data_IF_115418560774
#
_entry.id   IF_115418560774
#
_cell.length_a   1.000
_cell.length_b   1.000
_cell.length_c   1.000
_cell.angle_alpha   90.00
_cell.angle_beta   90.00
_cell.angle_gamma   90.00
#
_symmetry.space_group_name_H-M   'P 1'
#
loop_
_entity.id
_entity.type
_entity.pdbx_description
1 polymer ?
#
# COMPACT_ATOMS: atom_id res chain seq x y z
N UNK A 1 -7.61 -11.02 30.07
CA UNK A 1 -7.40 -9.56 30.47
C UNK A 1 -7.17 -8.89 28.88
N UNK A 2 -8.28 -8.26 28.77
CA UNK A 2 -7.78 -6.76 27.85
C UNK A 2 -6.45 -6.05 28.12
N UNK A 3 -5.71 -5.66 27.66
CA UNK A 3 -4.67 -4.81 28.13
C UNK A 3 -5.31 -3.60 28.44
N UNK A 4 -4.87 -2.60 29.42
CA UNK A 4 -4.84 -1.70 29.71
C UNK A 4 -4.48 -0.74 28.44
N UNK A 5 -4.89 0.98 28.96
CA UNK A 5 -4.48 1.48 27.81
C UNK A 5 -3.28 2.14 28.33
N UNK A 6 -2.57 2.40 29.20
CA UNK A 6 -1.06 2.33 29.85
C UNK A 6 -0.05 1.38 29.28
N UNK A 7 -0.87 0.10 29.37
CA UNK A 7 0.66 -1.22 28.88
C UNK A 7 0.42 -1.02 26.96
N UNK A 8 -0.54 -0.61 26.34
CA UNK A 8 -0.51 -0.25 25.04
C UNK A 8 -0.04 0.97 24.88
N UNK A 9 0.40 2.07 25.70
CA UNK A 9 0.92 3.62 25.75
C UNK A 9 2.62 2.98 25.69
N UNK A 10 2.70 2.07 26.81
CA UNK A 10 4.46 1.69 27.00
C UNK A 10 4.88 0.77 25.88
N UNK A 11 3.92 -0.03 25.69
CA UNK A 11 4.46 -0.98 24.29
C UNK A 11 4.90 0.28 22.99
N UNK A 12 4.27 0.89 22.89
CA UNK A 12 4.16 1.66 21.12
C UNK A 12 5.68 2.75 21.45
N UNK A 13 5.45 3.54 23.14
CA UNK A 13 7.00 4.04 23.26
C UNK A 13 8.08 3.15 23.44
N UNK A 14 7.62 1.94 23.42
CA UNK A 14 9.48 1.12 23.55
C UNK A 14 9.58 0.55 22.24
N UNK A 15 8.72 0.28 21.50
CA UNK A 15 8.64 -0.17 19.85
C UNK A 15 9.49 1.40 19.18
N UNK A 16 8.74 2.76 19.41
CA UNK A 16 9.38 4.01 18.82
C UNK A 16 10.58 4.27 19.50
N UNK A 17 11.16 3.85 20.75
CA UNK A 17 12.83 4.11 21.47
C UNK A 17 13.25 3.37 20.84
N UNK A 18 13.22 2.00 20.39
CA UNK A 18 14.19 1.08 19.87
C UNK A 18 14.42 0.60 18.52
N UNK A 19 13.32 1.49 17.68
CA UNK A 19 13.55 1.41 15.91
C UNK A 19 14.43 1.14 15.41
N UNK A 20 15.64 2.17 15.67
CA UNK A 20 16.83 2.06 15.07
C UNK A 20 17.48 0.36 15.21
N UNK A 21 17.46 -0.24 16.31
CA UNK A 21 17.48 -1.89 16.49
C UNK A 21 16.85 -2.67 16.10
N UNK A 22 15.35 -2.58 16.06
CA UNK A 22 14.10 -3.20 15.46
C UNK A 22 14.38 -3.27 13.50
N UNK A 23 14.78 -2.40 13.22
CA UNK A 23 14.94 -2.58 11.60
C UNK A 23 16.38 -2.77 11.39
N UNK A 24 17.67 -3.20 11.85
CA UNK A 24 18.54 -4.33 11.88
C UNK A 24 18.57 -5.56 11.15
N UNK A 25 16.98 -5.88 11.70
CA UNK A 25 16.38 -7.16 11.09
C UNK A 25 15.10 -7.00 11.25
N UNK A 26 14.75 -7.28 9.67
CA UNK A 26 12.99 -7.06 8.88
C UNK A 26 12.36 -8.41 9.83
N UNK A 27 13.21 -9.37 10.34
CA UNK A 27 12.25 -10.32 11.07
C UNK A 27 11.70 -9.74 12.63
N UNK A 28 12.75 -9.28 12.98
CA UNK A 28 11.99 -8.93 14.28
C UNK A 28 11.07 -7.87 14.67
N UNK A 29 11.09 -6.94 13.47
CA UNK A 29 10.43 -6.05 12.91
C UNK A 29 8.58 -6.81 12.68
N UNK A 30 8.75 -7.83 12.22
CA UNK A 30 7.57 -8.53 12.08
C UNK A 30 7.10 -9.34 13.74
N UNK A 31 8.27 -9.54 14.28
CA UNK A 31 7.50 -10.38 15.60
C UNK A 31 6.73 -8.55 16.56
N UNK A 32 7.15 -8.37 16.67
CA UNK A 32 7.24 -7.45 17.25
C UNK A 32 5.77 -6.81 16.91
N UNK A 33 5.83 -6.54 15.32
CA UNK A 33 4.27 -5.91 14.76
C UNK A 33 2.89 -7.31 14.99
N UNK A 34 3.77 -8.54 15.20
CA UNK A 34 2.46 -9.83 15.47
C UNK A 34 2.30 -9.67 17.20
N UNK A 35 3.59 -9.46 17.84
CA UNK A 35 2.75 -9.00 19.34
C UNK A 35 2.13 -8.02 19.69
N UNK A 36 2.17 -6.84 18.73
CA UNK A 36 1.20 -5.49 18.70
C UNK A 36 -0.47 -6.29 18.50
N UNK A 37 -0.34 -6.91 17.39
CA UNK A 37 -1.89 -7.35 16.81
C UNK A 37 -2.39 -8.53 18.13
N UNK A 38 -1.40 -9.34 18.80
CA UNK A 38 -2.31 -10.03 19.77
C UNK A 38 -2.44 -9.96 20.86
N UNK A 39 -1.96 -8.63 21.70
CA UNK A 39 -1.60 -8.43 22.56
C UNK A 39 -2.27 -7.39 22.87
N UNK A 40 -2.24 -6.19 21.79
CA UNK A 40 -2.81 -4.79 22.14
C UNK A 40 -3.92 -4.97 21.04
N UNK A 41 -4.00 -5.53 20.31
CA UNK A 41 -5.12 -5.09 19.26
C UNK A 41 -4.82 -4.38 17.94
N UNK A 42 -3.18 -4.05 18.11
CA UNK A 42 -2.90 -3.15 16.91
C UNK A 42 -2.95 -3.41 15.59
N UNK A 43 -4.00 -2.82 14.87
CA UNK A 43 -4.19 -2.90 13.60
C UNK A 43 -2.97 -2.85 12.89
N UNK A 44 -2.75 -4.16 12.32
CA UNK A 44 -1.64 -4.24 11.29
C UNK A 44 -1.28 -3.15 10.51
N UNK A 45 -0.66 -2.03 10.04
CA UNK A 45 -0.95 -1.62 9.24
C UNK A 45 -0.57 -2.58 7.80
N UNK A 46 -1.44 -2.75 7.14
CA UNK A 46 -1.70 -4.01 6.23
C UNK A 46 0.20 -3.41 5.77
N UNK A 47 1.01 -4.78 5.58
CA UNK A 47 2.12 -4.57 4.58
C UNK A 47 0.87 -4.50 3.22
N UNK A 48 1.07 -3.68 2.23
CA UNK A 48 1.03 -3.56 1.01
C UNK A 48 1.62 -4.88 0.88
N UNK A 49 0.19 -5.87 0.40
CA UNK A 49 0.98 -6.74 -0.54
C UNK A 49 0.66 -6.26 -1.59
N UNK A 50 1.88 -5.80 -2.16
CA UNK A 50 2.54 -5.47 -3.36
C UNK A 50 2.77 -6.83 -3.64
N UNK A 51 1.77 -7.92 -3.76
CA UNK A 51 1.50 -9.42 -4.73
C UNK A 51 1.84 -8.67 -6.23
N UNK A 52 3.22 -8.38 -6.52
CA UNK A 52 3.58 -7.99 -8.14
C UNK A 52 2.23 -8.04 -9.35
N UNK A 53 1.40 -9.53 -8.89
CA UNK A 53 0.66 -10.00 -9.56
C UNK A 53 -0.94 -9.36 -9.59
N UNK A 54 -1.39 -8.78 -8.38
CA UNK A 54 -2.40 -8.08 -8.07
C UNK A 54 -2.36 -6.94 -8.72
N UNK A 55 -1.28 -5.85 -8.83
CA UNK A 55 -1.23 -4.52 -9.65
C UNK A 55 -1.08 -4.84 -11.42
N UNK A 56 -0.83 -6.04 -12.00
CA UNK A 56 -1.21 -6.65 -12.84
C UNK A 56 -2.87 -6.84 -13.32
N UNK A 57 -2.93 -7.76 -12.41
CA UNK A 57 -4.53 -8.11 -12.60
C UNK A 57 -5.62 -6.64 -12.41
N UNK A 58 -5.14 -5.95 -11.84
CA UNK A 58 -5.89 -4.46 -11.88
C UNK A 58 -5.36 -3.95 -12.87
N UNK A 59 -4.07 -3.80 -13.74
CA UNK A 59 -3.59 -2.61 -14.76
C UNK A 59 -4.34 -3.39 -15.90
N UNK A 60 -4.27 -4.96 -15.61
CA UNK A 60 -5.13 -5.69 -17.17
C UNK A 60 -6.96 -5.41 -17.23
N UNK A 61 -7.42 -5.51 -15.83
CA UNK A 61 -9.23 -5.45 -15.82
C UNK A 61 -9.14 -3.69 -15.91
N UNK A 62 -8.24 -2.49 -15.34
CA UNK A 62 -8.78 -1.53 -15.61
C UNK A 62 -8.63 -1.04 -17.36
N UNK A 63 -7.28 -2.02 -18.26
CA UNK A 63 -7.35 -1.49 -19.64
C UNK A 63 -8.74 -2.39 -20.73
N UNK A 64 -9.45 -3.07 -19.32
CA UNK A 64 -10.76 -3.81 -20.69
C UNK A 64 -11.78 -3.09 -20.21
N UNK A 65 -11.84 -2.61 -18.95
CA UNK A 65 -13.04 -1.40 -18.90
C UNK A 65 -13.53 -0.41 -19.66
N UNK A 66 -11.98 0.10 -20.07
CA UNK A 66 -11.90 1.51 -21.17
C UNK A 66 -12.40 1.01 -22.59
N UNK A 67 -12.31 -0.27 -22.54
CA UNK A 67 -12.71 -0.72 -24.61
C UNK A 67 -14.48 -0.51 -24.91
N UNK A 68 -15.31 0.03 -24.02
CA UNK A 68 -16.45 -0.06 -24.29
C UNK A 68 -16.95 1.71 -24.37
N UNK A 69 -16.22 2.72 -25.04
CA UNK A 69 -16.80 3.53 -26.05
C UNK A 69 -16.07 3.92 -27.05
N UNK A 70 -17.47 3.98 -28.29
CA UNK A 70 -16.85 3.99 -29.68
C UNK A 70 -16.34 5.26 -30.26
N UNK A 71 -15.58 4.63 -31.44
CA UNK A 71 -15.27 5.51 -32.75
C UNK A 71 -15.94 6.88 -32.15
N UNK A 72 -15.21 7.98 -32.75
CA UNK A 72 -15.55 8.57 -34.35
C UNK A 72 -14.16 10.04 -34.78
N UNK A 73 -13.29 9.79 -35.90
CA UNK A 73 -12.63 10.90 -36.89
C UNK A 73 -11.97 11.94 -36.08
N UNK A 74 -10.46 11.21 -36.57
CA UNK A 74 -10.11 11.48 -38.42
C UNK A 74 -10.39 12.65 -39.13
N UNK A 75 -9.90 14.18 -38.91
CA UNK A 75 -9.70 14.76 -39.89
C UNK A 75 -8.45 15.54 -39.87
N UNK A 76 -7.53 14.89 -40.87
CA UNK A 76 -6.30 15.42 -40.92
C UNK A 76 -6.67 16.38 -42.47
N UNK A 77 -6.39 17.93 -41.91
CA UNK A 77 -6.43 18.60 -43.38
C UNK A 77 -5.02 19.52 -42.76
N UNK A 78 -4.19 19.35 -43.72
CA UNK A 78 -3.02 20.41 -44.55
C UNK A 78 -3.23 20.86 -45.75
N UNK A 79 -3.17 22.52 -45.22
CA UNK A 79 -3.01 23.40 -46.26
C UNK A 79 -2.09 24.23 -45.64
N UNK A 80 -1.53 24.59 -46.60
CA UNK A 80 -0.49 25.72 -47.01
C UNK A 80 -0.92 26.67 -47.01
N UNK A 81 -0.71 28.08 -46.49
CA UNK A 81 -0.69 29.46 -47.57
C UNK A 81 0.62 30.26 -46.86
N UNK A 82 1.56 30.66 -47.67
CA UNK A 82 2.72 31.90 -47.70
C UNK A 82 2.59 32.60 -48.58
N UNK A 83 2.70 34.21 -47.48
CA UNK A 83 3.28 34.74 -47.94
C UNK A 83 3.54 36.17 -46.62
#
# INVERSE_FOLDING_TARGET
ALPSSETTRCFSSLVSAYKPSLERDSTLLQYVDRIGTLFFGLKQKSSPSSNPFENLMQSLTSNLSNGARGTQQHQSDLDLDVD
#
